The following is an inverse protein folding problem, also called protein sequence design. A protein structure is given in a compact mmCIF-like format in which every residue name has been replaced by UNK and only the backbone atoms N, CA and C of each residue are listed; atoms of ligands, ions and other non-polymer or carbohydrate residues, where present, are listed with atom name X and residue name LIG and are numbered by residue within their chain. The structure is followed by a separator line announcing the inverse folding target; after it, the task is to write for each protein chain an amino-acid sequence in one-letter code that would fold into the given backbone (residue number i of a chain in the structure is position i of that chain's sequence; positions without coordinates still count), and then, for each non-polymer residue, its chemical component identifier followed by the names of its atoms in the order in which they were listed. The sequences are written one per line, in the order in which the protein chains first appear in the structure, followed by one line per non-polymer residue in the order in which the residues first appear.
data_IF_831717515378
#
_entry.id   IF_831717515378
#
_cell.length_a   1.000
_cell.length_b   1.000
_cell.length_c   1.000
_cell.angle_alpha   90.00
_cell.angle_beta   90.00
_cell.angle_gamma   90.00
#
_symmetry.space_group_name_H-M   'P 1'
#
loop_
_entity.id
_entity.type
_entity.pdbx_description
1 polymer ?
#
# COMPACT_ATOMS: atom_id res chain seq x y z
N UNK A 1 -29.36 -17.48 42.10
CA UNK A 1 -29.92 -17.26 40.39
C UNK A 1 -29.16 -15.00 39.97
N UNK A 2 -29.46 -14.63 40.96
CA UNK A 2 -29.05 -13.26 40.78
C UNK A 2 -27.22 -13.17 40.09
N UNK A 3 -26.15 -14.21 40.40
CA UNK A 3 -24.83 -13.50 40.29
C UNK A 3 -24.44 -14.36 38.70
N UNK A 4 -25.02 -14.71 38.00
CA UNK A 4 -25.19 -14.92 37.02
C UNK A 4 -25.86 -13.86 35.63
N UNK A 5 -26.40 -12.94 35.64
CA UNK A 5 -26.82 -12.01 34.81
C UNK A 5 -25.69 -10.90 34.91
N UNK A 6 -24.95 -10.79 36.07
CA UNK A 6 -23.78 -9.90 36.15
C UNK A 6 -22.63 -9.98 35.43
N UNK A 7 -22.62 -11.74 34.79
CA UNK A 7 -21.35 -11.99 34.24
C UNK A 7 -21.40 -12.14 32.44
N UNK A 8 -22.89 -12.05 32.42
CA UNK A 8 -23.53 -12.22 30.85
C UNK A 8 -23.44 -10.19 30.50
N UNK A 9 -23.42 -9.37 31.83
CA UNK A 9 -23.90 -8.13 31.08
C UNK A 9 -22.02 -7.22 30.74
N UNK A 10 -21.68 -7.83 31.43
CA UNK A 10 -19.84 -7.74 31.40
C UNK A 10 -19.11 -7.97 30.22
N UNK A 11 -19.45 -9.11 29.62
CA UNK A 11 -19.01 -10.16 28.15
C UNK A 11 -19.93 -9.12 27.33
N UNK A 12 -20.45 -8.00 27.06
CA UNK A 12 -21.35 -7.64 26.42
C UNK A 12 -20.77 -5.85 25.40
N UNK A 13 -19.48 -5.70 26.46
CA UNK A 13 -19.54 -4.17 26.85
C UNK A 13 -17.94 -4.50 26.20
N UNK A 14 -17.50 -5.28 25.20
CA UNK A 14 -16.37 -5.41 24.69
C UNK A 14 -16.29 -5.49 23.21
N UNK A 15 -17.49 -5.83 22.42
CA UNK A 15 -17.57 -5.01 21.17
C UNK A 15 -17.96 -3.72 20.85
N UNK A 16 -16.22 -2.95 20.98
CA UNK A 16 -15.72 -2.52 20.26
C UNK A 16 -15.97 -2.28 18.90
N UNK A 17 -16.74 -2.16 18.21
CA UNK A 17 -16.57 -1.97 16.51
C UNK A 17 -15.30 -1.72 16.02
N UNK A 18 -14.26 -2.85 15.73
CA UNK A 18 -13.64 -2.65 15.01
C UNK A 18 -14.16 -2.26 13.97
N UNK A 19 -13.76 -0.94 13.56
CA UNK A 19 -13.79 -0.03 12.16
C UNK A 19 -12.46 -0.55 11.42
N UNK A 20 -13.35 -1.64 10.50
CA UNK A 20 -12.28 -2.02 9.74
C UNK A 20 -11.90 -1.07 8.63
N UNK A 21 -11.03 -0.95 8.20
CA UNK A 21 -11.19 0.17 7.26
C UNK A 21 -11.65 -0.28 5.71
N UNK A 22 -11.84 0.47 5.15
CA UNK A 22 -12.73 0.10 3.77
C UNK A 22 -11.92 -0.54 2.40
N UNK A 23 -12.05 -1.59 1.63
CA UNK A 23 -11.39 -1.76 0.89
C UNK A 23 -11.57 -0.88 0.00
N UNK A 24 -10.48 -0.64 -0.48
CA UNK A 24 -10.07 0.60 -1.98
C UNK A 24 -10.76 -0.24 -3.41
N UNK A 25 -11.16 1.18 -3.88
CA UNK A 25 -12.05 0.64 -5.23
C UNK A 25 -11.60 0.56 -6.29
N UNK A 26 -11.24 -0.75 -6.68
CA UNK A 26 -10.30 -1.15 -7.88
C UNK A 26 -11.28 -0.72 -9.06
N UNK A 27 -10.62 -0.59 -9.82
CA UNK A 27 -10.75 0.03 -11.15
C UNK A 27 -11.92 1.99 -10.77
N UNK A 28 -11.76 2.13 -9.95
CA UNK A 28 -12.13 3.80 -9.91
C UNK A 28 -11.81 5.01 -10.10
N UNK A 29 -12.29 6.47 -10.46
CA UNK A 29 -10.98 6.97 -10.35
C UNK A 29 -10.04 8.37 -9.57
N UNK A 30 -9.34 8.46 -9.62
CA UNK A 30 -8.44 9.34 -9.00
C UNK A 30 -9.74 10.38 -7.99
N UNK A 31 -10.36 10.85 -9.19
CA UNK A 31 -11.40 11.68 -8.56
C UNK A 31 -12.21 11.32 -7.10
N UNK A 32 -12.83 9.52 -7.57
CA UNK A 32 -13.09 9.34 -6.94
C UNK A 32 -12.35 8.86 -5.20
N UNK A 33 -10.71 8.43 -5.50
CA UNK A 33 -10.09 8.58 -4.44
C UNK A 33 -9.62 9.81 -4.21
N UNK A 34 -9.66 11.02 -4.39
CA UNK A 34 -9.43 12.44 -3.89
C UNK A 34 -10.76 12.66 -3.03
N UNK A 35 -11.75 12.54 -3.26
CA UNK A 35 -12.86 12.39 -2.56
C UNK A 35 -13.45 11.88 -1.28
N UNK A 36 -13.02 10.11 -1.40
CA UNK A 36 -13.91 9.64 -0.68
C UNK A 36 -12.92 9.05 0.07
N UNK A 37 -11.15 8.93 0.23
CA UNK A 37 -10.18 8.67 0.94
C UNK A 37 -8.97 9.89 1.09
N UNK A 38 -9.71 10.80 1.99
CA UNK A 38 -9.59 12.51 1.98
C UNK A 38 -8.40 12.60 3.15
N UNK A 39 -8.93 11.50 4.34
CA UNK A 39 -7.85 11.52 5.49
C UNK A 39 -7.70 10.11 5.89
N UNK A 40 -7.07 9.85 6.94
CA UNK A 40 -6.63 8.62 7.49
C UNK A 40 -8.02 8.21 8.19
N UNK A 41 -8.39 8.89 8.67
CA UNK A 41 -10.23 8.28 9.08
C UNK A 41 -10.70 7.56 8.47
N UNK A 42 -10.69 7.80 6.33
CA UNK A 42 -11.35 7.06 5.24
C UNK A 42 -10.40 6.53 4.49
N UNK A 43 -9.28 6.19 5.15
CA UNK A 43 -8.17 5.63 4.37
C UNK A 43 -8.93 4.22 3.63
N UNK A 44 -8.61 3.76 2.22
CA UNK A 44 -8.79 2.66 1.95
C UNK A 44 -8.03 1.69 2.13
N UNK A 45 -8.02 0.34 2.34
CA UNK A 45 -7.18 -0.69 2.60
C UNK A 45 -7.03 -1.41 1.31
N UNK A 46 -5.79 -1.99 1.16
CA UNK A 46 -4.79 -3.19 0.12
C UNK A 46 -4.30 -3.95 0.80
N UNK A 47 -4.74 -5.06 0.94
CA UNK A 47 -3.38 -5.86 1.66
C UNK A 47 -3.67 -5.78 2.93
N UNK A 48 -2.28 -5.24 3.54
CA UNK A 48 -1.73 -4.91 5.06
C UNK A 48 -2.10 -2.98 5.12
N UNK A 49 -1.76 -2.39 3.64
CA UNK A 49 -1.84 -1.22 3.40
C UNK A 49 -2.81 -0.46 3.31
N UNK A 50 -2.88 0.76 3.94
CA UNK A 50 -4.08 1.72 4.02
C UNK A 50 -3.12 3.21 2.96
N UNK A 51 -3.60 3.40 2.72
CA UNK A 51 -3.85 4.51 1.28
C UNK A 51 -4.57 6.24 1.80
N UNK A 52 -4.31 7.09 1.63
CA UNK A 52 -5.46 8.26 1.99
C UNK A 52 -4.75 10.05 1.41
N UNK A 53 -5.08 10.83 1.15
CA UNK A 53 -4.94 11.74 1.03
C UNK A 53 -4.23 12.02 -0.65
N UNK A 54 -5.20 11.82 -1.45
CA UNK A 54 -5.19 11.90 -2.29
C UNK A 54 -5.28 13.00 -3.20
N UNK A 55 -4.48 13.11 -3.99
CA UNK A 55 -4.57 15.21 -4.60
C UNK A 55 -3.77 14.92 -6.19
N UNK A 56 -4.38 15.83 -7.04
CA UNK A 56 -3.97 15.53 -8.25
C UNK A 56 -3.40 17.63 -8.28
N UNK A 57 -2.41 17.63 -9.39
CA UNK A 57 -1.95 19.16 -9.33
C UNK A 57 -1.51 18.81 -10.72
N UNK A 58 -1.65 20.14 -11.66
CA UNK A 58 -0.85 20.26 -12.67
C UNK A 58 0.48 20.63 -11.81
N UNK A 59 1.99 20.15 -12.30
CA UNK A 59 2.93 20.66 -12.08
C UNK A 59 3.20 22.01 -12.55
N UNK A 60 4.43 22.39 -12.24
CA UNK A 60 4.58 23.79 -12.96
C UNK A 60 5.44 23.35 -14.44
N UNK A 61 5.14 24.62 -15.35
CA UNK A 61 5.01 24.87 -16.63
C UNK A 61 4.40 23.69 -17.33
N UNK A 62 2.99 22.54 -16.54
CA UNK A 62 2.48 21.85 -17.34
C UNK A 62 1.54 22.73 -18.59
N UNK A 63 1.58 22.19 -20.24
CA UNK A 63 1.31 23.35 -21.20
C UNK A 63 0.80 22.17 -21.94
N UNK A 64 0.66 20.86 -21.94
CA UNK A 64 0.50 19.46 -22.22
C UNK A 64 -0.81 19.14 -22.15
N UNK A 65 -1.25 18.22 -23.42
CA UNK A 65 -2.42 16.89 -22.66
C UNK A 65 -2.28 16.12 -21.28
N UNK A 66 -2.56 17.14 -20.27
CA UNK A 66 -2.06 16.17 -18.99
C UNK A 66 -3.97 15.67 -18.81
N UNK A 67 -3.98 14.51 -18.49
CA UNK A 67 -5.67 13.94 -17.85
C UNK A 67 -5.94 14.25 -16.45
N UNK A 68 -6.99 15.04 -16.89
CA UNK A 68 -7.89 15.15 -15.32
C UNK A 68 -8.06 13.82 -14.21
N UNK A 69 -8.23 14.32 -13.16
CA UNK A 69 -8.28 13.18 -12.32
C UNK A 69 -9.68 12.14 -12.24
N UNK A 70 -10.92 12.88 -13.56
CA UNK A 70 -11.26 11.59 -13.43
C UNK A 70 -11.22 10.99 -14.64
N UNK A 71 -9.99 11.26 -15.78
CA UNK A 71 -9.53 10.27 -16.54
C UNK A 71 -8.36 8.88 -15.89
N UNK A 72 -7.91 9.31 -14.75
CA UNK A 72 -7.20 8.71 -14.20
C UNK A 72 -7.68 7.53 -13.67
N UNK A 73 -7.24 6.47 -13.98
CA UNK A 73 -8.08 5.03 -13.05
C UNK A 73 -7.04 4.31 -12.41
N UNK A 74 -7.71 4.17 -11.19
CA UNK A 74 -6.64 3.80 -9.99
C UNK A 74 -6.99 2.47 -10.10
N UNK A 75 -6.10 1.44 -10.17
CA UNK A 75 -5.98 0.09 -9.61
C UNK A 75 -5.29 -0.23 -8.31
N UNK A 76 -5.69 -1.07 -7.10
CA UNK A 76 -5.21 -1.73 -6.23
C UNK A 76 -4.55 -2.81 -6.35
N UNK A 77 -3.05 -2.94 -6.30
CA UNK A 77 -2.12 -3.84 -6.27
C UNK A 77 -1.94 -4.78 -5.28
N UNK A 78 -2.53 -5.90 -4.64
CA UNK A 78 -3.21 -6.55 -3.46
C UNK A 78 -1.58 -7.27 -2.98
N UNK A 79 -0.59 -7.34 -4.33
CA UNK A 79 0.79 -8.59 -4.01
C UNK A 79 0.23 -9.99 -3.74
N UNK A 80 1.50 -10.22 -3.17
CA UNK A 80 1.09 -11.42 -1.88
C UNK A 80 0.45 -11.05 -0.30
N UNK A 81 -0.25 -10.27 -0.50
CA UNK A 81 -0.70 -9.78 0.62
C UNK A 81 0.21 -9.13 2.00
N UNK A 82 1.54 -9.28 1.43
CA UNK A 82 2.32 -8.64 2.91
C UNK A 82 4.04 -8.19 1.75
N UNK A 83 3.81 -8.15 0.62
CA UNK A 83 5.14 -7.95 -0.14
C UNK A 83 4.40 -7.56 -1.14
N UNK A 84 5.01 -6.40 -1.88
CA UNK A 84 4.06 -5.69 -3.44
C UNK A 84 2.90 -5.78 -3.20
N UNK A 85 2.49 -4.65 -2.38
CA UNK A 85 1.24 -4.22 -1.99
C UNK A 85 1.25 -2.55 -2.75
N UNK A 86 0.47 -2.39 -3.27
CA UNK A 86 0.94 -1.08 -4.23
C UNK A 86 -0.44 -0.60 -4.68
N UNK A 87 -0.37 0.50 -5.39
CA UNK A 87 -1.35 1.14 -6.07
C UNK A 87 -0.78 1.50 -7.47
N UNK A 88 -1.50 0.89 -8.87
CA UNK A 88 -1.16 1.52 -10.35
C UNK A 88 -2.31 2.53 -10.62
N UNK A 89 -1.57 3.65 -11.14
CA UNK A 89 -2.52 4.73 -11.85
C UNK A 89 -2.37 4.47 -12.95
N UNK A 90 -3.26 4.08 -13.88
CA UNK A 90 -3.53 4.00 -15.20
C UNK A 90 -3.99 5.16 -15.87
N UNK A 91 -3.83 6.11 -17.07
CA UNK A 91 -3.96 6.96 -17.68
C UNK A 91 -4.35 6.66 -19.08
N UNK A 92 -4.86 6.80 -19.77
CA UNK A 92 -4.76 7.29 -21.46
C UNK A 92 -4.35 8.39 -21.60
N UNK A 93 -4.28 9.32 -21.02
CA UNK A 93 -3.51 10.28 -21.31
C UNK A 93 -2.41 11.16 -20.74
N UNK A 94 -1.33 10.68 -19.79
CA UNK A 94 -0.32 11.46 -20.16
C UNK A 94 0.70 11.30 -21.45
N UNK A 95 -0.07 12.18 -22.40
CA UNK A 95 0.55 12.33 -24.17
C UNK A 95 0.99 13.66 -23.76
N UNK A 96 2.34 13.37 -24.10
CA UNK A 96 2.99 15.03 -25.03
C UNK A 96 3.11 14.74 -26.83
N UNK A 97 2.75 15.49 -27.29
CA UNK A 97 2.83 15.00 -28.83
C UNK A 97 3.28 16.43 -29.95
N UNK A 98 3.57 17.54 -28.64
CA UNK A 98 4.28 18.63 -28.88
C UNK A 98 5.34 18.96 -28.04
N UNK A 99 6.43 20.06 -28.63
CA UNK A 99 7.36 20.52 -27.79
C UNK A 99 6.68 21.09 -26.21
N UNK A 100 5.52 21.16 -25.98
CA UNK A 100 5.18 21.65 -24.66
C UNK A 100 4.61 20.39 -23.81
N UNK A 101 5.90 20.75 -22.73
CA UNK A 101 5.79 20.00 -21.69
C UNK A 101 4.88 19.79 -20.83
N UNK A 102 4.22 18.04 -20.33
CA UNK A 102 3.32 17.82 -19.45
C UNK A 102 4.73 17.42 -18.25
N UNK A 103 3.72 18.24 -17.02
CA UNK A 103 3.91 17.97 -15.98
C UNK A 103 3.23 17.46 -14.75
N UNK A 104 2.58 16.64 -14.25
CA UNK A 104 1.80 15.93 -13.63
C UNK A 104 2.35 15.75 -12.33
N UNK A 105 1.34 15.96 -11.22
CA UNK A 105 2.10 15.66 -9.47
C UNK A 105 0.29 15.05 -9.51
N UNK A 106 0.94 13.61 -8.47
CA UNK A 106 0.11 12.42 -7.83
C UNK A 106 0.60 12.76 -6.11
N UNK A 107 -0.60 13.18 -5.29
CA UNK A 107 0.39 12.58 -4.52
C UNK A 107 -0.72 11.82 -3.67
N UNK A 108 -0.13 11.19 -2.27
CA UNK A 108 -0.97 10.05 -1.53
C UNK A 108 -0.23 9.85 -0.33
N UNK A 109 -0.90 9.13 0.52
CA UNK A 109 -0.11 8.95 1.74
C UNK A 109 -0.03 7.06 1.80
N UNK A 110 0.46 6.71 2.38
CA UNK A 110 0.72 5.17 2.72
C UNK A 110 0.95 4.37 4.03
N UNK A 111 0.48 4.07 4.93
CA UNK A 111 0.76 3.73 5.80
C UNK A 111 0.78 1.84 5.99
N UNK A 112 1.53 1.08 7.29
CA UNK A 112 0.92 0.12 7.38
C UNK A 112 -0.56 0.01 8.53
N UNK A 113 -0.82 -0.85 8.20
CA UNK A 113 -2.64 -1.04 8.70
C UNK A 113 -2.30 -1.14 10.50
N UNK A 114 -1.00 -1.92 10.75
CA UNK A 114 -0.36 -2.06 11.95
C UNK A 114 0.13 -1.31 12.71
N UNK A 115 0.23 -0.14 12.29
CA UNK A 115 1.02 1.24 12.23
C UNK A 115 2.35 0.52 13.16
N UNK A 116 3.15 -0.29 12.55
CA UNK A 116 3.94 -1.10 13.25
C UNK A 116 4.85 -0.61 12.17
N UNK A 117 6.58 0.03 11.92
CA UNK A 117 7.44 0.58 11.36
C UNK A 117 7.96 -0.96 10.45
N UNK A 118 7.46 -1.42 9.52
CA UNK A 118 7.91 -2.56 8.79
C UNK A 118 7.81 -2.33 7.16
N UNK A 119 7.36 -0.98 6.53
CA UNK A 119 7.87 -1.09 5.23
C UNK A 119 9.46 -1.29 4.52
N UNK A 120 9.78 -2.09 4.32
CA UNK A 120 11.20 -1.97 4.12
C UNK A 120 11.75 -1.98 3.04
N UNK A 121 10.60 -1.93 1.70
CA UNK A 121 11.19 -0.84 0.39
C UNK A 121 10.34 -0.34 -0.62
N UNK A 122 10.32 0.35 -1.78
CA UNK A 122 9.48 0.78 -2.00
C UNK A 122 10.19 0.71 -3.75
N UNK A 123 8.95 0.12 -4.91
CA UNK A 123 9.38 0.31 -6.31
C UNK A 123 8.41 0.97 -6.96
N UNK A 124 8.85 1.83 -7.76
CA UNK A 124 8.33 2.49 -8.72
C UNK A 124 8.44 2.01 -10.19
N UNK A 125 7.31 1.32 -11.16
CA UNK A 125 7.41 1.14 -12.06
C UNK A 125 6.34 1.91 -13.45
N UNK A 126 7.21 1.95 -14.36
CA UNK A 126 6.20 3.20 -15.74
C UNK A 126 5.84 1.93 -16.58
N UNK A 127 5.43 2.16 -17.14
CA UNK A 127 4.56 1.58 -18.57
C UNK A 127 4.37 2.63 -19.56
N UNK A 128 5.04 3.09 -20.53
CA UNK A 128 4.36 3.45 -21.76
C UNK A 128 5.32 3.52 -23.18
N UNK A 129 5.03 4.24 -24.22
CA UNK A 129 6.11 4.57 -25.11
C UNK A 129 6.43 5.61 -25.44
N UNK A 130 7.53 5.67 -26.45
CA UNK A 130 8.64 6.93 -26.90
C UNK A 130 8.56 6.67 -28.54
N UNK A 131 8.68 7.46 -29.14
CA UNK A 131 8.40 7.25 -30.56
C UNK A 131 9.47 8.00 -31.74
N UNK A 132 10.20 8.94 -30.70
CA UNK A 132 11.10 10.06 -31.17
C UNK A 132 12.66 9.58 -30.66
N UNK A 133 13.82 9.69 -30.79
CA UNK A 133 14.87 9.38 -30.37
C UNK A 133 15.54 10.91 -29.47
N UNK A 134 14.40 11.47 -29.31
CA UNK A 134 14.83 12.45 -27.97
C UNK A 134 13.89 12.76 -27.49
N UNK A 135 12.64 11.77 -27.67
CA UNK A 135 11.82 12.13 -26.71
C UNK A 135 12.06 11.53 -24.99
N UNK A 136 11.56 12.49 -24.07
CA UNK A 136 11.52 12.03 -22.70
C UNK A 136 10.22 11.65 -22.01
N UNK A 137 10.17 10.95 -21.24
CA UNK A 137 9.12 10.53 -20.71
C UNK A 137 10.04 9.78 -18.94
N UNK A 138 9.39 10.67 -18.06
CA UNK A 138 10.18 10.24 -16.81
C UNK A 138 9.26 10.29 -15.18
N UNK A 139 9.46 9.83 -14.46
CA UNK A 139 8.25 9.51 -12.88
C UNK A 139 9.41 9.75 -12.37
N UNK A 140 9.02 10.39 -11.02
CA UNK A 140 10.13 10.79 -10.04
C UNK A 140 9.27 10.74 -8.77
N UNK A 141 9.25 9.24 -8.14
CA UNK A 141 8.45 9.49 -6.52
C UNK A 141 9.48 9.78 -5.48
N UNK A 142 8.81 10.49 -4.74
CA UNK A 142 9.55 11.49 -3.60
C UNK A 142 8.61 10.45 -2.35
N UNK A 143 9.45 10.27 -1.56
CA UNK A 143 9.18 9.54 0.01
C UNK A 143 9.36 10.95 0.89
N UNK A 144 8.52 10.65 1.74
CA UNK A 144 8.57 11.90 2.96
C UNK A 144 7.92 10.93 3.89
N UNK A 145 8.78 11.08 5.39
CA UNK A 145 10.13 11.45 5.79
C UNK A 145 11.59 11.00 4.38
N UNK A 146 11.73 11.45 3.92
CA UNK A 146 13.33 10.94 3.15
C UNK A 146 13.84 9.95 3.10
N UNK A 147 13.98 8.63 2.81
CA UNK A 147 14.53 7.46 3.14
C UNK A 147 16.35 7.56 2.01
N UNK A 148 17.20 7.02 2.39
CA UNK A 148 18.44 6.44 1.34
C UNK A 148 17.95 5.88 0.45
N UNK A 149 18.77 6.57 -1.03
CA UNK A 149 17.74 5.72 -2.26
C UNK A 149 16.25 7.05 -3.09
N UNK A 150 16.16 7.64 -2.05
CA UNK A 150 15.13 8.57 -2.60
C UNK A 150 15.55 9.83 -3.26
N UNK A 151 14.97 10.73 -4.33
CA UNK A 151 13.71 10.12 -4.55
C UNK A 151 13.90 8.71 -6.12
N UNK A 152 12.88 8.12 -6.07
CA UNK A 152 12.96 6.94 -6.83
C UNK A 152 12.89 7.52 -8.26
N UNK A 153 13.66 7.32 -9.74
CA UNK A 153 13.25 8.00 -10.96
C UNK A 153 13.83 6.56 -11.61
N UNK A 154 12.07 6.72 -12.39
CA UNK A 154 11.99 5.58 -13.81
C UNK A 154 11.84 6.37 -14.81
N UNK A 155 12.37 6.08 -15.95
CA UNK A 155 12.18 6.75 -17.20
C UNK A 155 11.95 5.39 -18.21
N UNK A 156 11.21 6.00 -19.43
CA UNK A 156 11.28 4.96 -20.30
C UNK A 156 12.31 4.38 -21.07
N UNK A 157 13.23 5.33 -21.66
CA UNK A 157 14.49 4.93 -22.18
C UNK A 157 15.82 4.61 -21.28
N UNK A 158 15.47 3.63 -19.30
CA UNK A 158 16.03 3.27 -18.60
C UNK A 158 16.32 4.00 -17.68
N UNK A 159 16.42 3.54 -15.96
CA UNK A 159 15.17 2.47 -15.55
C UNK A 159 13.54 2.39 -16.02
N UNK A 160 13.18 1.42 -16.31
CA UNK A 160 11.46 2.11 -16.05
C UNK A 160 11.01 1.19 -14.78
N UNK A 161 11.55 0.33 -14.16
CA UNK A 161 11.00 0.34 -13.23
C UNK A 161 12.38 0.41 -11.95
N UNK A 162 12.55 0.54 -11.13
CA UNK A 162 13.38 1.43 -9.53
C UNK A 162 12.92 0.64 -8.46
N UNK A 163 13.46 -0.25 -7.60
CA UNK A 163 13.29 -0.15 -6.33
C UNK A 163 14.94 0.31 -5.43
N UNK A 164 13.81 0.71 -4.51
CA UNK A 164 15.05 0.93 -2.99
C UNK A 164 14.28 0.09 -1.82
N UNK A 165 15.95 -0.27 -0.76
CA UNK A 165 15.67 -1.40 0.11
C UNK A 165 15.92 -0.42 1.19
N UNK A 166 14.87 -0.01 2.68
CA UNK A 166 14.98 0.52 3.64
C UNK A 166 16.06 -0.39 4.59
N UNK A 167 17.31 -0.10 4.66
CA UNK A 167 17.79 -1.42 5.52
C UNK A 167 18.29 -0.63 6.93
N UNK A 168 17.95 0.90 7.11
CA UNK A 168 18.01 0.98 8.69
C UNK A 168 16.96 1.98 8.78
N UNK A 169 16.35 2.17 8.19
CA UNK A 169 15.54 3.35 8.20
C UNK A 169 13.91 3.09 8.09
N UNK A 170 13.29 1.73 8.49
CA UNK A 170 11.74 1.24 8.11
C UNK A 170 11.40 2.54 8.89
N UNK A 171 9.74 2.97 7.92
CA UNK A 171 8.52 3.68 8.64
C UNK A 171 7.37 2.67 8.33
N UNK A 172 6.59 3.54 9.23
CA UNK A 172 5.33 2.96 9.53
C UNK A 172 4.46 3.86 8.49
N UNK A 173 4.84 4.77 7.94
CA UNK A 173 3.97 5.56 6.87
C UNK A 173 4.89 6.46 5.95
N UNK A 174 4.38 6.95 5.28
CA UNK A 174 5.31 7.92 4.10
C UNK A 174 4.29 8.24 3.51
N UNK A 175 3.85 9.64 3.27
CA UNK A 175 3.79 10.55 1.94
C UNK A 175 4.28 10.32 1.15
N UNK A 176 3.62 10.45 -0.40
CA UNK A 176 4.27 9.96 -1.85
C UNK A 176 3.79 11.09 -2.47
N UNK A 177 4.73 11.20 -3.57
CA UNK A 177 4.74 12.51 -4.41
C UNK A 177 5.19 11.96 -5.92
N UNK A 178 4.29 11.65 -6.49
CA UNK A 178 5.20 11.23 -7.57
C UNK A 178 4.80 12.45 -8.98
N UNK A 179 5.78 13.17 -9.38
CA UNK A 179 6.00 13.70 -10.28
C UNK A 179 6.16 13.23 -12.32
N UNK A 180 5.47 13.10 -13.25
CA UNK A 180 5.43 12.97 -13.99
C UNK A 180 5.83 13.64 -14.88
N UNK A 181 6.68 13.72 -15.87
CA UNK A 181 7.43 14.88 -16.63
C UNK A 181 7.40 14.14 -18.41
N UNK A 182 6.65 14.52 -18.99
CA UNK A 182 7.00 14.07 -20.33
C UNK A 182 7.37 15.10 -21.17
N UNK A 183 8.30 15.18 -22.39
CA UNK A 183 8.84 15.91 -23.77
C UNK A 183 8.81 15.26 -24.64
N UNK A 184 8.65 15.87 -25.97
CA UNK A 184 8.88 15.65 -27.29
C UNK A 184 10.01 16.19 -27.77
N UNK A 185 10.94 15.75 -28.71
CA UNK A 185 11.72 16.61 -29.34
C UNK A 185 11.13 17.44 -30.45
N UNK A 186 11.80 18.79 -30.52
CA UNK A 186 11.03 19.48 -31.71
C UNK A 186 11.42 18.93 -33.43
N UNK A 187 10.39 18.98 -33.74
CA UNK A 187 10.58 18.99 -35.44
C UNK A 187 10.07 17.39 -35.95
N UNK A 188 10.14 16.69 -34.89
CA UNK A 188 9.05 15.61 -35.76
C UNK A 188 7.85 14.91 -35.18
N UNK A 189 6.97 14.34 -36.17
CA UNK A 189 5.61 13.72 -35.58
C UNK A 189 6.07 12.91 -34.67
N UNK A 190 6.29 13.11 -33.55
CA UNK A 190 6.85 12.10 -32.04
C UNK A 190 5.87 12.37 -31.37
N UNK A 191 6.14 11.48 -30.02
CA UNK A 191 5.25 10.98 -29.07
C UNK A 191 5.55 10.63 -27.78
N UNK A 192 5.77 10.98 -26.84
CA UNK A 192 5.80 10.81 -25.49
C UNK A 192 4.73 10.18 -24.63
N UNK A 193 4.60 9.13 -24.09
CA UNK A 193 3.27 8.04 -23.97
C UNK A 193 3.52 7.82 -22.42
N UNK A 194 3.01 8.26 -21.06
CA UNK A 194 3.19 7.30 -20.15
C UNK A 194 2.03 6.70 -19.93
N UNK A 195 1.50 5.34 -19.67
CA UNK A 195 0.13 4.44 -19.88
C UNK A 195 -0.33 4.28 -17.79
N UNK A 196 0.51 3.69 -17.54
CA UNK A 196 0.62 3.45 -16.07
C UNK A 196 2.08 3.75 -15.36
N UNK A 197 1.57 4.21 -13.80
CA UNK A 197 2.18 4.61 -13.17
C UNK A 197 2.48 3.85 -11.78
N UNK A 198 3.47 3.05 -11.57
CA UNK A 198 2.91 1.98 -10.33
C UNK A 198 4.19 1.89 -9.26
N UNK A 199 3.03 2.16 -7.85
CA UNK A 199 3.62 2.18 -7.09
C UNK A 199 3.78 0.98 -6.07
N UNK A 200 4.84 0.33 -5.67
CA UNK A 200 4.40 -0.64 -4.51
C UNK A 200 5.80 -0.71 -3.44
N UNK A 201 4.70 -1.30 -2.38
CA UNK A 201 5.81 -1.00 -0.98
C UNK A 201 5.54 -2.83 -0.51
N UNK A 202 6.95 -3.08 0.66
CA UNK A 202 6.41 -4.30 0.74
C UNK A 202 6.92 -4.09 2.39
N UNK A 203 6.49 -5.17 3.30
CA UNK A 203 6.82 -5.20 4.77
C UNK A 203 7.97 -6.22 5.29
N UNK A 204 8.26 -6.16 5.92
CA UNK A 204 9.49 -7.19 6.73
C UNK A 204 8.13 -7.67 7.32
N UNK A 205 7.74 -9.13 6.79
CA UNK A 205 7.19 -9.99 7.76
C UNK A 205 7.95 -10.99 8.91
N UNK A 206 7.28 -10.89 10.35
CA UNK A 206 8.14 -11.46 11.47
C UNK A 206 7.73 -12.74 10.66
N UNK A 207 8.73 -13.43 10.70
CA UNK A 207 8.62 -14.99 10.54
C UNK A 207 7.40 -15.69 11.55
N UNK A 208 6.57 -16.79 11.03
CA UNK A 208 5.71 -17.06 11.88
C UNK A 208 6.05 -17.60 13.15
N UNK A 209 5.36 -17.01 14.29
CA UNK A 209 5.64 -17.73 15.72
C UNK A 209 5.50 -19.20 15.44
N UNK A 210 6.68 -19.88 15.77
CA UNK A 210 6.47 -21.28 15.57
C UNK A 210 5.08 -21.78 16.27
N UNK A 211 4.19 -22.79 15.95
CA UNK A 211 3.13 -23.38 16.38
C UNK A 211 3.63 -24.41 17.90
N UNK A 212 4.65 -24.49 17.98
CA UNK A 212 5.10 -24.53 19.16
C UNK A 212 4.50 -24.00 20.86
N UNK A 213 3.76 -22.50 20.27
CA UNK A 213 3.07 -22.07 21.40
C UNK A 213 1.21 -22.67 21.58
N UNK A 214 0.79 -23.50 20.72
CA UNK A 214 -0.19 -24.00 20.76
C UNK A 214 0.15 -25.16 21.19
N UNK A 215 0.97 -25.76 20.55
CA UNK A 215 1.41 -27.50 21.04
C UNK A 215 1.67 -27.38 22.77
N UNK A 216 2.26 -26.20 22.94
CA UNK A 216 2.85 -26.49 24.52
C UNK A 216 1.25 -26.14 25.53
N UNK A 217 0.44 -24.41 24.67
CA UNK A 217 -1.04 -24.91 25.40
C UNK A 217 -1.81 -26.40 25.83
N UNK A 218 -1.95 -26.92 24.81
CA UNK A 218 -2.38 -28.14 24.51
C UNK A 218 -1.90 -29.36 25.30
N UNK A 219 -0.61 -29.54 25.64
CA UNK A 219 0.22 -30.06 26.59
C UNK A 219 -0.27 -29.89 28.05
N UNK A 220 -0.15 -28.47 28.35
CA UNK A 220 -0.42 -27.97 29.80
C UNK A 220 -2.12 -28.34 30.17
N UNK A 221 -3.07 -28.75 29.16
CA UNK A 221 -4.34 -28.96 29.30
C UNK A 221 -4.43 -30.36 29.49
N UNK A 222 -3.82 -31.37 28.74
CA UNK A 222 -4.09 -32.37 28.44
C UNK A 222 -3.27 -33.22 30.06
N UNK A 223 -2.28 -32.41 31.00
CA UNK A 223 -1.54 -33.05 31.86
C UNK A 223 -2.84 -32.34 32.85
N UNK A 224 -3.25 -31.04 32.61
CA UNK A 224 -4.17 -31.09 33.84
C UNK A 224 -5.68 -31.82 33.79
N UNK A 225 -5.58 -32.55 32.77
CA UNK A 225 -6.90 -33.61 32.28
C UNK A 225 -6.27 -34.60 33.17
N UNK A 226 -5.17 -35.36 32.88
CA UNK A 226 -4.51 -36.58 33.14
C UNK A 226 -4.38 -36.50 34.84
N UNK A 227 -4.18 -35.29 35.78
CA UNK A 227 -4.70 -35.34 37.64
C UNK A 227 -5.88 -35.43 38.19
N UNK A 228 -6.80 -35.05 36.71
CA UNK A 228 -8.09 -35.39 37.18
C UNK A 228 -8.73 -37.14 37.45
N UNK A 229 -8.29 -37.71 36.63
CA UNK A 229 -8.17 -39.05 36.04
C UNK A 229 -7.84 -39.85 37.13
N UNK A 230 -6.67 -39.98 38.30
CA UNK A 230 -6.42 -41.20 39.36
C UNK A 230 -7.24 -40.68 40.64
N UNK A 231 -8.00 -41.00 41.11
CA UNK A 231 -8.15 -41.89 42.47
C UNK A 231 -7.76 -43.02 42.49
N UNK A 232 -6.55 -43.23 43.07
CA UNK A 232 -5.63 -44.24 43.89
C UNK A 232 -6.17 -45.03 45.11
N UNK A 233 -6.76 -46.15 45.14
CA UNK A 233 -6.69 -47.23 46.18
C UNK A 233 -7.44 -46.80 47.58
N UNK A 234 -8.25 -47.96 48.22
CA UNK A 234 -7.76 -49.08 48.83
C UNK A 234 -9.22 -49.21 49.31
N UNK A 235 -9.22 -50.83 49.23
CA UNK A 235 -8.79 -51.64 50.57
C UNK A 235 -9.65 -53.25 50.82
N UNK A 236 -8.69 -54.37 50.82
CA UNK A 236 -9.33 -55.37 51.05
C UNK A 236 -10.05 -55.50 52.69
N UNK A 237 -11.06 -56.53 52.51
CA UNK A 237 -11.41 -56.53 54.27
C UNK A 237 -12.46 -57.93 54.02
N UNK A 238 -11.94 -59.47 53.84
CA UNK A 238 -13.46 -60.36 54.60
C UNK A 238 -14.59 -60.79 53.80
#
# INVERSE_FOLDING_TARGET
MKRFCLWVGLLGVLSTAAMANQLCTNGGTYDTYITNYNSFANACQIGDKLFWGFQHTAGANASGQEPFSSEISVHAIPGDGFSNIGISFNSGGWVANSTTPINDILTYNVATLSASPIIKDATLTITGTLTGLGDHAQVVETLTPGVAGSPLTATLNSPASVNIVFLNNMQAMFAVKDEISLLVDPGNNTQSHVSIVENDFSELVPEPLPTSLIGSGLLLFGLVLRKRVNPVGAEESK
#
